data_IF_608074908254
#
_entry.id   IF_608074908254
#
_cell.length_a   1.000
_cell.length_b   1.000
_cell.length_c   1.000
_cell.angle_alpha   90.00
_cell.angle_beta   90.00
_cell.angle_gamma   90.00
#
_symmetry.space_group_name_H-M   'P 1'
#
loop_
_entity.id
_entity.type
_entity.pdbx_description
1 polymer ?
#
# COMPACT_ATOMS: atom_id res chain seq x y z
N UNK A 1 -1.80 -21.31 -24.24
CA UNK A 1 -3.42 -22.08 -24.18
C UNK A 1 -3.95 -21.32 -22.88
N UNK A 2 -4.37 -20.55 -22.91
CA UNK A 2 -5.21 -19.64 -22.11
C UNK A 2 -6.37 -20.14 -21.65
N UNK A 3 -6.95 -20.56 -20.68
CA UNK A 3 -8.27 -20.98 -20.25
C UNK A 3 -9.36 -19.96 -20.35
N UNK A 4 -10.08 -19.54 -20.88
CA UNK A 4 -11.31 -18.99 -20.83
C UNK A 4 -12.19 -19.23 -20.08
N UNK A 5 -12.50 -19.04 -18.68
CA UNK A 5 -13.06 -19.83 -17.35
C UNK A 5 -14.15 -18.54 -17.53
N UNK A 6 -15.46 -18.96 -17.77
CA UNK A 6 -16.80 -18.30 -17.73
C UNK A 6 -17.23 -18.99 -16.28
N UNK A 7 -17.51 -18.18 -15.37
CA UNK A 7 -17.87 -18.44 -14.42
C UNK A 7 -19.06 -17.44 -14.09
N UNK A 8 -20.33 -18.06 -14.00
CA UNK A 8 -22.08 -17.74 -13.73
C UNK A 8 -21.84 -17.92 -11.98
N UNK A 9 -22.16 -16.85 -11.16
CA UNK A 9 -22.61 -17.02 -9.72
C UNK A 9 -21.77 -17.44 -8.75
N UNK A 10 -21.48 -15.98 -8.16
CA UNK A 10 -21.83 -15.76 -6.70
C UNK A 10 -21.12 -14.63 -6.65
N UNK A 11 -21.71 -13.11 -6.30
CA UNK A 11 -21.41 -11.72 -5.57
C UNK A 11 -21.32 -12.43 -4.19
N UNK A 12 -20.28 -13.32 -3.33
CA UNK A 12 -20.70 -12.90 -2.26
C UNK A 12 -20.17 -11.75 -1.69
N UNK A 13 -20.89 -11.62 -0.74
CA UNK A 13 -20.72 -9.71 -0.02
C UNK A 13 -19.70 -10.23 0.66
N UNK A 14 -18.16 -9.90 0.09
CA UNK A 14 -16.94 -10.06 1.53
C UNK A 14 -16.93 -8.32 1.38
N UNK A 15 -16.40 -8.59 2.87
CA UNK A 15 -16.44 -7.14 3.75
C UNK A 15 -15.18 -6.37 3.35
N UNK A 16 -15.00 -5.43 2.75
CA UNK A 16 -14.02 -4.18 3.20
C UNK A 16 -12.78 -4.69 2.62
N UNK A 17 -12.73 -4.55 1.42
CA UNK A 17 -11.15 -4.69 0.59
C UNK A 17 -11.41 -3.45 -0.57
N UNK A 18 -10.78 -2.37 -0.56
CA UNK A 18 -11.08 -1.42 -2.04
C UNK A 18 -9.94 -2.37 -3.05
N UNK A 19 -11.45 -2.86 -3.89
CA UNK A 19 -11.04 -3.40 -5.28
C UNK A 19 -10.92 -2.02 -6.20
N UNK A 20 -9.74 -1.92 -6.96
CA UNK A 20 -9.83 -1.00 -8.05
C UNK A 20 -10.18 -2.19 -9.34
N UNK A 21 -10.93 -2.00 -9.36
CA UNK A 21 -11.09 -2.11 -10.75
C UNK A 21 -10.38 -1.90 -12.69
N UNK A 22 -9.88 -2.69 -13.58
CA UNK A 22 -10.11 -2.12 -14.70
C UNK A 22 -10.74 -2.37 -15.71
N UNK A 23 -11.73 -1.65 -16.41
CA UNK A 23 -13.02 -1.63 -16.85
C UNK A 23 -12.31 -1.45 -18.23
N UNK A 24 -11.76 -2.77 -19.20
CA UNK A 24 -11.84 -2.55 -20.68
C UNK A 24 -12.52 -2.45 -21.17
N UNK A 25 -12.94 -1.11 -22.41
CA UNK A 25 -13.71 -1.32 -23.33
C UNK A 25 -13.61 -1.72 -24.50
N UNK A 26 -14.37 -1.98 -25.29
CA UNK A 26 -14.52 -2.52 -26.61
C UNK A 26 -13.93 -1.49 -27.20
N UNK A 27 -13.82 -0.13 -27.60
CA UNK A 27 -13.18 0.61 -28.18
C UNK A 27 -11.21 1.07 -27.53
N UNK A 28 -11.17 0.32 -26.54
CA UNK A 28 -9.90 0.82 -26.04
C UNK A 28 -9.88 0.96 -24.82
N UNK A 29 -10.84 2.02 -24.02
CA UNK A 29 -10.47 2.64 -23.54
C UNK A 29 -10.25 1.80 -21.67
N UNK A 30 -9.96 2.65 -21.03
CA UNK A 30 -9.62 1.88 -19.66
C UNK A 30 -9.74 2.67 -18.77
N UNK A 31 -11.24 1.88 -18.20
CA UNK A 31 -11.46 3.03 -16.93
C UNK A 31 -10.97 2.68 -15.45
N UNK A 32 -10.19 3.15 -15.00
CA UNK A 32 -10.27 2.44 -13.68
C UNK A 32 -11.05 3.11 -12.49
N UNK A 33 -11.85 2.00 -11.81
CA UNK A 33 -12.52 2.88 -10.30
C UNK A 33 -13.10 1.65 -9.76
N UNK A 34 -14.04 1.57 -8.63
CA UNK A 34 -14.58 0.51 -8.23
C UNK A 34 -16.22 0.25 -8.35
N UNK A 35 -16.23 -0.74 -9.27
CA UNK A 35 -17.26 -1.48 -9.51
C UNK A 35 -18.54 -1.51 -8.48
N UNK A 36 -19.34 -0.27 -8.37
CA UNK A 36 -20.42 -0.37 -7.40
C UNK A 36 -21.79 -0.70 -7.36
N UNK A 37 -22.51 -1.06 -8.88
CA UNK A 37 -23.55 -1.29 -9.29
C UNK A 37 -22.81 -1.93 -10.25
N UNK A 38 -23.47 -3.45 -10.76
CA UNK A 38 -23.35 -4.47 -11.83
C UNK A 38 -24.65 -4.92 -12.22
N UNK A 39 -25.36 -4.55 -13.31
CA UNK A 39 -26.85 -5.34 -14.09
C UNK A 39 -26.50 -6.16 -14.96
N UNK A 40 -27.59 -6.62 -15.21
CA UNK A 40 -27.32 -6.72 -16.94
C UNK A 40 -27.62 -6.37 -18.35
N UNK A 41 -27.81 -4.72 -17.56
CA UNK A 41 -27.51 -4.09 -19.19
C UNK A 41 -26.38 -2.96 -18.86
N UNK A 42 -25.83 -2.55 -17.32
CA UNK A 42 -24.54 -1.95 -17.31
C UNK A 42 -24.11 -1.62 -16.05
N UNK A 43 -22.77 -1.11 -15.84
CA UNK A 43 -21.96 -1.06 -15.10
C UNK A 43 -21.86 0.00 -14.71
N UNK A 44 -21.88 0.28 -13.24
CA UNK A 44 -21.61 1.67 -12.63
C UNK A 44 -20.33 1.82 -11.58
N UNK A 45 -19.25 2.69 -12.11
CA UNK A 45 -17.86 2.70 -11.43
C UNK A 45 -17.94 4.16 -10.84
N UNK A 46 -17.35 4.01 -9.88
CA UNK A 46 -17.08 5.00 -8.55
C UNK A 46 -15.44 4.80 -9.04
N UNK A 47 -15.43 6.46 -9.56
CA UNK A 47 -13.73 6.90 -9.33
C UNK A 47 -13.88 8.40 -9.15
N UNK A 48 -12.59 8.69 -8.47
CA UNK A 48 -12.62 10.35 -7.34
C UNK A 48 -13.94 10.91 -7.07
N UNK A 49 -15.01 9.65 -6.22
CA UNK A 49 -15.90 10.54 -6.24
C UNK A 49 -17.31 10.73 -7.26
N UNK A 50 -17.11 10.80 -8.12
CA UNK A 50 -17.82 10.59 -8.94
C UNK A 50 -18.21 9.05 -9.76
N UNK A 51 -19.82 8.77 -10.23
CA UNK A 51 -20.12 7.56 -10.16
C UNK A 51 -20.24 7.80 -12.22
N UNK A 52 -19.60 6.83 -12.56
CA UNK A 52 -19.82 6.71 -13.93
C UNK A 52 -20.36 5.34 -14.45
N UNK A 53 -21.59 5.68 -15.64
CA UNK A 53 -22.26 4.13 -15.87
C UNK A 53 -21.59 4.01 -16.97
N UNK A 54 -21.08 2.71 -17.41
CA UNK A 54 -20.80 2.08 -18.73
C UNK A 54 -21.70 0.97 -18.63
N UNK A 55 -22.43 1.04 -20.32
CA UNK A 55 -22.89 -0.14 -21.12
C UNK A 55 -22.50 -1.33 -21.10
N UNK A 56 -22.94 -2.24 -20.83
CA UNK A 56 -22.26 -3.56 -20.42
C UNK A 56 -21.96 -4.15 -21.78
N UNK A 57 -22.77 -3.54 -23.02
CA UNK A 57 -22.32 -4.04 -24.07
C UNK A 57 -20.87 -2.88 -24.90
N UNK A 58 -20.73 -2.23 -23.92
CA UNK A 58 -19.43 -1.15 -24.34
C UNK A 58 -18.37 -1.90 -23.83
N UNK A 59 -18.49 -3.15 -22.72
CA UNK A 59 -17.29 -3.60 -22.26
C UNK A 59 -16.25 -4.72 -22.75
N UNK A 60 -15.35 -4.91 -22.78
CA UNK A 60 -14.71 -6.37 -23.17
C UNK A 60 -14.44 -6.86 -22.03
N UNK A 61 -13.94 -6.69 -20.95
CA UNK A 61 -13.88 -7.46 -19.84
C UNK A 61 -13.62 -6.35 -18.63
N UNK A 62 -13.33 -6.83 -17.70
CA UNK A 62 -13.28 -6.25 -16.45
C UNK A 62 -12.48 -7.03 -15.19
N UNK A 63 -10.80 -6.38 -14.88
CA UNK A 63 -9.87 -6.91 -14.53
C UNK A 63 -10.27 -5.98 -13.00
N UNK A 64 -10.32 -7.47 -12.14
CA UNK A 64 -10.01 -6.95 -10.88
C UNK A 64 -8.77 -6.95 -10.46
N UNK A 65 -8.16 -5.77 -9.99
CA UNK A 65 -6.97 -5.46 -9.65
C UNK A 65 -7.06 -5.22 -7.75
N UNK A 66 -7.29 -6.63 -7.31
CA UNK A 66 -7.31 -6.71 -5.63
C UNK A 66 -5.88 -6.07 -5.69
N UNK A 67 -5.59 -5.05 -5.35
CA UNK A 67 -4.31 -4.49 -4.03
C UNK A 67 -4.03 -6.49 -3.90
N UNK A 68 -2.77 -6.65 -4.40
CA UNK A 68 -2.22 -8.08 -3.72
C UNK A 68 -1.45 -7.01 -2.58
N UNK A 69 -1.25 -7.46 -1.26
CA UNK A 69 -0.72 -7.37 -0.17
C UNK A 69 0.79 -7.51 0.06
N UNK A 70 1.46 -6.66 -0.45
CA UNK A 70 2.95 -6.84 -0.18
C UNK A 70 3.11 -7.90 0.79
N UNK A 71 3.93 -8.81 0.03
CA UNK A 71 4.15 -9.54 1.48
C UNK A 71 5.37 -9.36 2.76
N UNK A 72 5.94 -8.11 1.95
CA UNK A 72 6.70 -7.16 3.01
C UNK A 72 6.31 -6.64 3.94
N UNK A 73 5.25 -6.63 3.61
CA UNK A 73 4.26 -5.73 4.66
C UNK A 73 3.32 -6.84 5.58
N UNK A 74 3.80 -8.40 5.27
CA UNK A 74 2.49 -9.36 6.05
C UNK A 74 2.69 -9.14 7.72
N UNK A 75 3.96 -8.61 8.68
CA UNK A 75 4.37 -8.92 9.47
C UNK A 75 4.62 -7.34 10.04
N UNK A 76 4.70 -7.03 11.23
CA UNK A 76 5.19 -5.48 11.67
C UNK A 76 6.92 -5.50 11.46
N UNK A 77 7.59 -6.39 11.42
CA UNK A 77 9.31 -6.37 11.38
C UNK A 77 9.10 -6.46 9.49
N UNK A 78 8.28 -6.69 9.06
CA UNK A 78 8.86 -7.35 7.83
C UNK A 78 8.34 -4.94 7.05
N UNK A 79 7.90 -5.18 7.62
CA UNK A 79 7.59 -3.51 7.60
C UNK A 79 8.33 -2.45 7.65
N UNK A 80 8.94 -2.76 9.26
CA UNK A 80 10.15 -1.73 9.24
C UNK A 80 11.23 -1.94 8.80
N UNK A 81 11.67 -3.70 8.33
CA UNK A 81 12.78 -3.86 7.40
C UNK A 81 12.76 -3.06 6.09
N UNK A 82 11.57 -3.40 5.63
CA UNK A 82 11.36 -2.68 4.19
C UNK A 82 11.54 -0.95 4.04
N UNK A 83 11.29 -0.11 5.31
CA UNK A 83 11.28 1.06 5.23
C UNK A 83 13.12 1.67 5.35
N UNK A 84 13.43 0.67 6.26
CA UNK A 84 15.31 0.98 6.63
C UNK A 84 15.46 0.91 5.23
N UNK A 85 15.75 -0.25 4.39
CA UNK A 85 15.78 -0.80 3.26
C UNK A 85 15.59 0.57 2.10
N UNK A 86 14.21 0.85 1.93
CA UNK A 86 13.70 2.23 1.36
C UNK A 86 15.06 3.00 1.76
N UNK A 87 14.88 3.58 2.90
CA UNK A 87 15.87 5.05 3.79
C UNK A 87 17.25 4.86 2.95
N UNK A 88 17.32 3.75 2.68
CA UNK A 88 19.00 3.48 2.76
C UNK A 88 18.78 3.75 1.07
N UNK A 89 18.16 3.04 0.26
CA UNK A 89 17.59 3.11 -1.33
C UNK A 89 17.70 4.93 -1.72
N UNK A 90 17.18 5.65 -1.16
CA UNK A 90 16.68 7.30 -1.16
C UNK A 90 15.32 6.97 -1.99
N UNK A 91 14.27 5.57 -2.11
CA UNK A 91 13.32 5.52 -2.43
C UNK A 91 12.46 5.77 -1.47
N UNK A 92 11.44 7.24 -1.60
CA UNK A 92 10.49 8.02 -0.99
C UNK A 92 9.17 7.15 -1.13
N UNK A 93 8.81 6.64 -2.43
CA UNK A 93 7.10 6.25 -1.92
C UNK A 93 7.71 4.95 -1.42
N UNK A 94 8.84 3.55 -1.05
CA UNK A 94 8.90 2.83 -0.16
C UNK A 94 9.05 2.83 1.04
N UNK A 95 9.37 3.79 1.60
CA UNK A 95 9.25 4.44 2.87
C UNK A 95 7.80 5.26 3.08
N UNK A 96 7.16 5.68 2.24
CA UNK A 96 5.63 5.96 2.09
C UNK A 96 4.78 5.06 2.20
N UNK A 97 5.01 3.71 1.72
CA UNK A 97 3.91 2.97 1.64
C UNK A 97 3.62 1.93 3.17
N UNK A 98 4.75 2.80 3.91
CA UNK A 98 5.45 1.42 5.16
C UNK A 98 4.03 2.38 6.29
N UNK A 99 3.71 3.90 5.97
CA UNK A 99 2.89 4.25 6.25
C UNK A 99 1.30 4.48 6.45
N UNK A 100 0.25 4.51 7.56
CA UNK A 100 -1.13 4.39 7.09
C UNK A 100 -1.39 5.15 6.34
N UNK A 101 -2.51 4.90 5.55
CA UNK A 101 -3.55 5.36 4.27
C UNK A 101 -3.24 7.18 4.79
N UNK A 102 -3.95 6.93 5.14
CA UNK A 102 -4.03 8.77 5.92
C UNK A 102 -2.84 9.82 6.13
N UNK A 103 -1.73 8.88 6.71
CA UNK A 103 -0.57 9.92 7.04
C UNK A 103 -0.02 10.13 5.67
N UNK A 104 -0.16 9.10 4.48
CA UNK A 104 0.99 9.14 3.09
C UNK A 104 1.22 10.55 2.82
N UNK A 105 -0.19 10.88 2.51
CA UNK A 105 -0.23 12.39 2.00
C UNK A 105 0.50 13.76 2.88
N UNK A 106 0.49 13.60 4.10
CA UNK A 106 1.25 14.64 4.64
C UNK A 106 3.00 14.17 4.70
N UNK A 107 3.37 12.58 4.91
CA UNK A 107 4.76 12.24 5.13
C UNK A 107 4.95 12.74 4.22
N UNK A 108 4.33 12.27 2.35
CA UNK A 108 4.65 13.23 1.08
C UNK A 108 5.18 14.28 1.18
N UNK A 109 4.25 15.19 1.52
CA UNK A 109 4.69 17.01 1.66
C UNK A 109 6.08 17.05 2.56
N UNK A 110 5.88 16.50 3.93
CA UNK A 110 7.66 16.35 4.41
C UNK A 110 8.19 15.78 3.61
N UNK A 111 8.34 14.95 2.97
CA UNK A 111 9.80 14.42 2.51
C UNK A 111 10.10 15.40 0.76
N UNK A 112 9.14 15.96 0.47
CA UNK A 112 9.26 17.15 -0.67
C UNK A 112 10.04 18.37 0.01
N UNK A 113 9.81 18.47 1.28
CA UNK A 113 10.36 19.85 1.77
C UNK A 113 12.09 19.14 2.04
N UNK A 114 12.86 18.15 1.69
CA UNK A 114 13.88 17.91 2.39
C UNK A 114 14.70 18.25 0.63
N UNK A 115 15.51 19.30 1.06
CA UNK A 115 16.52 19.50 -0.03
C UNK A 115 17.49 18.05 -0.80
N UNK A 116 18.04 18.24 -1.70
CA UNK A 116 18.69 16.84 -2.45
C UNK A 116 20.05 16.39 -1.62
N UNK A 117 20.59 17.21 -0.91
CA UNK A 117 21.67 17.25 -0.15
C UNK A 117 20.96 16.77 1.77
N UNK A 118 20.24 16.94 1.65
CA UNK A 118 19.30 16.23 2.88
C UNK A 118 19.57 14.88 3.02
N UNK A 119 18.43 14.56 2.25
CA UNK A 119 18.07 13.60 1.40
C UNK A 119 19.23 12.59 1.63
N UNK A 120 20.25 13.34 1.05
CA UNK A 120 21.89 12.35 0.57
C UNK A 120 22.64 11.88 1.77
N UNK A 121 22.78 12.83 2.79
CA UNK A 121 22.91 12.92 4.24
C UNK A 121 21.82 11.77 5.10
N UNK A 122 20.97 11.62 4.89
CA UNK A 122 19.86 10.80 5.92
C UNK A 122 19.58 9.52 5.55
N UNK A 123 20.60 9.33 3.62
CA UNK A 123 21.10 7.99 2.92
C UNK A 123 21.91 7.57 3.98
N UNK A 124 22.80 8.54 3.66
CA UNK A 124 24.75 8.04 4.26
C UNK A 124 24.37 7.65 6.00
N UNK A 125 23.79 8.41 6.44
CA UNK A 125 23.10 7.71 8.05
C UNK A 125 22.39 6.61 8.11
N UNK A 126 21.63 6.36 7.41
CA UNK A 126 20.53 4.82 6.82
C UNK A 126 21.81 3.67 6.69
N UNK A 127 22.49 4.42 5.87
CA UNK A 127 23.88 3.26 5.00
C UNK A 127 24.55 2.66 6.52
N UNK A 128 25.20 3.81 7.16
CA UNK A 128 26.18 3.58 7.95
C UNK A 128 25.15 2.82 9.45
N UNK A 129 23.98 3.23 9.65
CA UNK A 129 23.56 2.96 11.00
C UNK A 129 23.23 1.45 10.77
N UNK A 130 23.38 0.32 11.67
CA UNK A 130 23.02 -0.91 12.11
C UNK A 130 21.75 -0.78 12.83
N UNK A 131 20.93 -1.19 12.21
CA UNK A 131 19.11 -1.64 13.21
C UNK A 131 19.10 -3.00 13.50
N UNK A 132 18.98 -2.92 14.36
CA UNK A 132 17.97 -4.03 15.33
C UNK A 132 16.93 -4.01 15.26
N UNK A 133 15.63 -4.92 14.72
CA UNK A 133 14.40 -4.86 14.74
C UNK A 133 14.02 -6.04 15.95
N UNK A 134 13.48 -5.48 17.06
CA UNK A 134 13.12 -6.70 17.76
C UNK A 134 11.87 -7.42 17.49
N UNK A 135 11.21 -8.36 18.24
CA UNK A 135 10.26 -9.40 18.26
C UNK A 135 9.02 -8.26 18.68
N UNK A 136 8.27 -8.48 17.69
CA UNK A 136 6.77 -7.17 18.16
C UNK A 136 6.25 -7.80 19.34
N UNK A 137 5.61 -6.41 19.69
CA UNK A 137 4.25 -7.33 20.61
C UNK A 137 3.18 -7.01 20.07
N UNK A 138 2.42 -7.88 19.90
CA UNK A 138 0.95 -7.54 18.64
C UNK A 138 0.52 -7.65 19.67
N UNK A 139 -0.59 -7.03 19.79
CA UNK A 139 -2.61 -6.82 20.56
C UNK A 139 -3.62 -6.40 19.70
N UNK A 140 -3.86 -7.55 19.03
CA UNK A 140 -5.23 -7.25 17.84
C UNK A 140 -4.55 -7.08 16.43
N UNK A 141 -4.95 -5.89 16.09
CA UNK A 141 -4.89 -4.98 15.00
C UNK A 141 -3.44 -4.04 15.38
N UNK A 142 -2.54 -4.05 16.52
CA UNK A 142 -1.75 -3.11 16.84
C UNK A 142 -0.65 -3.80 17.18
N UNK A 143 0.27 -3.31 16.88
CA UNK A 143 2.11 -3.84 17.31
C UNK A 143 2.51 -2.72 17.45
N UNK A 144 3.97 -2.87 18.68
CA UNK A 144 4.91 -2.14 19.36
C UNK A 144 6.02 -3.02 19.09
N UNK A 145 7.00 -1.75 18.34
CA UNK A 145 8.59 -2.73 17.47
C UNK A 145 9.09 -1.70 18.36
N UNK A 146 10.11 -2.45 19.21
CA UNK A 146 11.51 -1.67 19.39
C UNK A 146 12.63 -2.05 17.91
N UNK A 147 13.45 -0.72 17.49
CA UNK A 147 14.09 -0.55 16.56
C UNK A 147 15.67 -0.04 17.40
N UNK A 148 16.45 -0.78 17.88
CA UNK A 148 18.04 -0.19 17.97
C UNK A 148 18.61 0.40 17.05
N UNK A 149 18.92 1.36 17.03
CA UNK A 149 20.28 2.21 15.96
C UNK A 149 21.30 2.56 16.48
N UNK A 150 22.59 1.79 16.05
CA UNK A 150 23.82 1.86 16.27
C UNK A 150 24.39 2.71 15.03
N UNK A 151 25.21 4.20 15.74
CA UNK A 151 25.89 4.59 14.23
C UNK A 151 26.99 5.24 15.41
N UNK A 152 28.36 4.51 14.83
CA UNK A 152 29.78 4.90 15.48
C UNK A 152 29.86 3.96 16.73
N UNK A 153 29.93 4.79 18.54
CA UNK A 153 29.78 4.26 19.20
C UNK A 153 28.41 5.00 19.62
N UNK A 154 27.38 5.63 19.16
CA UNK A 154 26.11 5.92 19.65
C UNK A 154 25.10 4.85 19.27
N UNK A 155 24.39 4.53 20.41
CA UNK A 155 23.35 3.42 20.57
C UNK A 155 21.95 4.60 20.80
N UNK A 156 20.73 4.27 20.05
CA UNK A 156 19.38 4.24 20.59
C UNK A 156 18.59 3.76 20.05
N UNK A 157 17.57 3.61 21.13
CA UNK A 157 16.19 2.62 20.85
C UNK A 157 15.12 3.52 20.47
N UNK A 158 14.61 3.77 19.26
CA UNK A 158 13.69 3.76 18.90
C UNK A 158 12.02 2.94 19.37
N UNK A 159 11.18 3.62 19.37
CA UNK A 159 9.77 2.54 19.52
C UNK A 159 8.88 2.98 18.37
N UNK A 160 8.46 2.48 17.65
CA UNK A 160 7.57 2.00 16.49
C UNK A 160 6.26 1.50 16.88
N UNK A 161 5.25 2.17 16.73
CA UNK A 161 3.93 1.69 16.79
C UNK A 161 3.01 1.87 15.36
N UNK A 162 2.70 0.22 15.03
CA UNK A 162 1.51 -0.38 13.94
C UNK A 162 0.31 -0.23 14.05
N UNK A 163 -0.49 -0.03 12.94
CA UNK A 163 -1.82 -0.99 12.96
C UNK A 163 -1.46 -2.22 11.75
N UNK A 164 -2.39 -2.48 11.95
CA UNK A 164 -2.82 -3.64 10.35
C UNK A 164 -3.98 -3.02 9.45
N UNK A 165 -3.91 -2.35 8.61
CA UNK A 165 -4.53 -1.81 7.97
C UNK A 165 -4.57 -2.55 6.18
N UNK A 166 -5.89 -3.29 6.14
CA UNK A 166 -6.45 -3.78 4.80
C UNK A 166 -5.49 -4.94 4.57
N UNK A 167 -4.91 -6.00 5.30
CA UNK A 167 -3.77 -7.16 5.63
C UNK A 167 -2.16 -6.83 5.36
N UNK A 168 -1.64 -5.52 5.92
CA UNK A 168 -0.44 -5.03 5.55
C UNK A 168 -0.21 -4.34 6.95
N UNK A 169 0.88 -4.40 7.71
CA UNK A 169 1.15 -3.68 8.80
C UNK A 169 1.83 -2.25 8.31
N UNK A 170 1.38 -1.09 8.75
CA UNK A 170 1.74 -0.06 8.77
C UNK A 170 2.36 0.52 9.69
N UNK A 171 2.85 1.69 9.90
CA UNK A 171 3.62 2.62 10.43
C UNK A 171 2.43 3.69 10.99
N UNK A 172 1.47 3.48 12.21
CA UNK A 172 1.67 4.81 12.90
C UNK A 172 2.28 6.14 13.30
N UNK A 173 2.68 7.03 12.60
CA UNK A 173 3.25 8.20 13.04
C UNK A 173 2.76 8.95 14.63
#
# INVERSE_FOLDING_TARGET
MVRTLLLWFLIAHLPGGLRAETILTLDGTKVEGTVVEYTSTHVVVQRDGARITLPKAQIERIEVNAHRPDARLGTPEGTLNLWIDAARKLDSEGMLRCYVSDAQAQKRKEFQKFKTEELRRMQADAIKTRFHVAEPLIIGNRATVKVDREFGKASETEIFELVLERGEWRISP
#
